data_IF_035489285604
#
_entry.id   IF_035489285604
#
_cell.length_a   1.000
_cell.length_b   1.000
_cell.length_c   1.000
_cell.angle_alpha   90.00
_cell.angle_beta   90.00
_cell.angle_gamma   90.00
#
_symmetry.space_group_name_H-M   'P 1'
#
loop_
_entity.id
_entity.type
_entity.pdbx_description
1 polymer ?
#
# COMPACT_ATOMS: atom_id res chain seq x y z
N UNK A 1 -17.44 4.94 -20.29
CA UNK A 1 -17.75 3.78 -18.90
C UNK A 1 -16.65 2.82 -19.21
N UNK A 2 -15.26 2.73 -18.82
CA UNK A 2 -13.69 1.93 -19.24
C UNK A 2 -14.71 0.58 -18.52
N UNK A 3 -15.40 -0.09 -19.25
CA UNK A 3 -15.07 -1.79 -18.35
C UNK A 3 -13.87 -1.91 -18.46
N UNK A 4 -13.24 -1.76 -17.33
CA UNK A 4 -12.14 -2.94 -17.38
C UNK A 4 -12.51 -3.90 -16.55
N UNK A 5 -12.84 -5.49 -17.33
CA UNK A 5 -12.86 -6.72 -17.22
C UNK A 5 -11.93 -6.84 -16.14
N UNK A 6 -12.76 -7.09 -14.97
CA UNK A 6 -11.59 -7.05 -13.56
C UNK A 6 -11.43 -8.97 -14.25
N UNK A 7 -10.14 -9.15 -14.38
CA UNK A 7 -9.80 -10.74 -14.88
C UNK A 7 -10.45 -11.48 -13.29
N UNK A 8 -10.90 -12.11 -13.59
CA UNK A 8 -11.47 -13.58 -12.60
C UNK A 8 -9.69 -13.45 -11.73
N UNK A 9 -9.36 -13.04 -10.62
CA UNK A 9 -8.14 -12.89 -10.28
C UNK A 9 -8.01 -13.76 -9.22
N UNK A 10 -7.49 -15.02 -9.70
CA UNK A 10 -6.41 -16.14 -9.43
C UNK A 10 -6.93 -17.13 -8.08
N UNK A 11 -7.12 -18.24 -8.34
CA UNK A 11 -7.07 -19.10 -7.31
C UNK A 11 -5.97 -19.04 -6.50
N UNK A 12 -6.40 -18.74 -5.21
CA UNK A 12 -5.36 -18.38 -4.20
C UNK A 12 -4.07 -19.36 -4.05
N UNK A 13 -3.15 -19.33 -2.74
CA UNK A 13 -2.32 -20.01 -2.60
C UNK A 13 -2.56 -21.08 -1.23
N UNK A 14 -2.10 -22.31 -1.66
CA UNK A 14 -2.37 -23.02 -0.16
C UNK A 14 -1.68 -22.98 0.52
N UNK A 15 -2.15 -23.12 1.81
CA UNK A 15 -1.08 -23.34 2.89
C UNK A 15 0.48 -24.53 2.43
N UNK A 16 0.49 -25.10 1.79
CA UNK A 16 1.09 -26.65 1.54
C UNK A 16 2.37 -25.62 0.86
N UNK A 17 1.64 -25.09 -0.62
CA UNK A 17 2.54 -23.99 -1.91
C UNK A 17 2.94 -22.98 -0.82
N UNK A 18 2.48 -22.15 0.08
CA UNK A 18 3.64 -21.13 0.64
C UNK A 18 4.83 -21.82 1.43
N UNK A 19 4.17 -22.80 2.45
CA UNK A 19 5.12 -23.29 2.61
C UNK A 19 6.17 -24.16 2.13
N UNK A 20 6.26 -25.12 0.85
CA UNK A 20 7.13 -25.12 -0.39
C UNK A 20 8.09 -24.23 -0.41
N UNK A 21 7.36 -23.05 -1.34
CA UNK A 21 8.24 -21.21 -1.32
C UNK A 21 9.09 -21.34 -0.28
N UNK A 22 8.74 -20.99 0.99
CA UNK A 22 9.35 -20.31 2.49
C UNK A 22 10.26 -21.40 2.26
N UNK A 23 10.24 -23.32 2.28
CA UNK A 23 11.88 -23.94 1.89
C UNK A 23 12.55 -23.73 1.43
N UNK A 24 11.96 -23.50 -0.08
CA UNK A 24 12.78 -23.52 -0.91
C UNK A 24 13.66 -22.23 -0.98
N UNK A 25 13.50 -21.15 -0.55
CA UNK A 25 13.82 -19.81 0.01
C UNK A 25 15.00 -19.55 0.90
N UNK A 26 14.89 -20.77 2.28
CA UNK A 26 15.19 -20.79 3.87
C UNK A 26 16.01 -21.91 4.05
N UNK A 27 16.68 -21.98 4.91
CA UNK A 27 17.13 -23.13 5.83
C UNK A 27 16.54 -23.62 7.02
N UNK A 28 14.86 -23.46 6.66
CA UNK A 28 14.15 -24.18 8.09
C UNK A 28 14.09 -25.42 7.85
N UNK A 29 13.69 -25.91 8.78
CA UNK A 29 12.84 -27.61 8.84
C UNK A 29 11.42 -27.04 8.63
N UNK A 30 10.81 -27.93 7.67
CA UNK A 30 9.02 -28.26 7.45
C UNK A 30 8.65 -28.10 8.78
N UNK A 31 8.33 -28.34 9.79
CA UNK A 31 7.70 -27.92 10.94
C UNK A 31 8.19 -26.63 11.34
N UNK A 32 9.55 -26.16 11.54
CA UNK A 32 9.77 -24.15 11.77
C UNK A 32 8.86 -23.35 10.42
N UNK A 33 8.63 -23.91 9.57
CA UNK A 33 8.57 -23.06 8.11
C UNK A 33 7.08 -23.12 8.43
N UNK A 34 6.44 -24.32 8.77
CA UNK A 34 4.85 -24.11 8.39
C UNK A 34 4.63 -23.39 9.58
N UNK A 35 4.94 -23.43 10.63
CA UNK A 35 5.08 -22.99 12.01
C UNK A 35 4.83 -21.66 12.03
N UNK A 36 5.63 -20.65 11.35
CA UNK A 36 6.49 -19.24 11.50
C UNK A 36 5.12 -19.29 10.01
N UNK A 37 5.07 -19.81 8.65
CA UNK A 37 3.80 -19.03 7.90
C UNK A 37 2.19 -19.49 8.39
N UNK A 38 2.28 -20.54 9.45
CA UNK A 38 0.48 -20.05 10.31
C UNK A 38 0.13 -18.79 11.21
N UNK A 39 1.59 -18.42 11.91
CA UNK A 39 1.65 -17.29 12.65
C UNK A 39 1.52 -16.03 11.66
N UNK A 40 2.23 -15.85 10.75
CA UNK A 40 2.56 -14.99 9.60
C UNK A 40 0.62 -14.29 8.72
N UNK A 41 0.61 -15.76 9.09
CA UNK A 41 -1.04 -15.89 7.95
C UNK A 41 -2.33 -15.34 8.89
N UNK A 42 -1.77 -16.00 10.23
CA UNK A 42 -3.13 -15.61 11.29
C UNK A 42 -2.75 -14.27 11.13
N UNK A 43 -1.68 -13.51 11.45
CA UNK A 43 -1.52 -12.04 11.84
C UNK A 43 -2.02 -11.10 10.58
N UNK A 44 -1.62 -11.81 9.62
CA UNK A 44 -2.43 -11.27 8.08
C UNK A 44 -3.95 -10.51 8.02
N UNK A 45 -4.47 -11.86 8.28
CA UNK A 45 -5.67 -12.30 8.37
C UNK A 45 -6.29 -10.88 9.33
N UNK A 46 -6.26 -11.20 10.86
CA UNK A 46 -6.43 -10.11 11.85
C UNK A 46 -6.10 -8.82 11.24
N UNK A 47 -5.09 -8.71 10.51
CA UNK A 47 -5.23 -7.04 10.09
C UNK A 47 -5.22 -6.69 8.95
N UNK A 48 -6.40 -7.46 8.50
CA UNK A 48 -7.30 -7.64 7.09
C UNK A 48 -6.41 -7.56 5.63
N UNK A 49 -5.24 -7.91 5.63
CA UNK A 49 -4.48 -7.75 4.60
C UNK A 49 -4.06 -8.93 3.28
N UNK A 50 -4.41 -10.20 4.41
CA UNK A 50 -4.83 -11.39 4.11
C UNK A 50 -5.85 -12.12 4.10
N UNK A 51 -6.60 -12.95 2.86
CA UNK A 51 -8.18 -13.27 2.58
C UNK A 51 -7.66 -14.87 3.04
N UNK A 52 -9.04 -15.18 3.70
CA UNK A 52 -8.84 -17.17 3.63
C UNK A 52 -10.19 -17.55 2.46
N UNK A 53 -10.17 -17.96 1.43
CA UNK A 53 -11.01 -18.44 0.99
C UNK A 53 -11.61 -20.09 1.52
N UNK A 54 -12.95 -20.29 1.54
CA UNK A 54 -14.02 -21.09 1.40
C UNK A 54 -12.93 -22.70 1.24
N UNK A 55 -12.30 -21.90 0.09
CA UNK A 55 -11.78 -23.37 -0.29
C UNK A 55 -10.21 -23.50 0.45
N UNK A 56 -9.41 -23.03 1.42
CA UNK A 56 -8.51 -23.13 2.45
C UNK A 56 -7.21 -22.51 1.45
N UNK A 57 -7.75 -21.59 0.65
CA UNK A 57 -6.17 -20.72 -0.11
C UNK A 57 -6.12 -19.25 0.70
N UNK A 58 -5.35 -18.87 0.46
CA UNK A 58 -4.44 -17.57 0.88
C UNK A 58 -4.62 -16.54 0.07
N UNK A 59 -5.12 -15.22 -0.07
CA UNK A 59 -4.47 -13.94 -1.07
C UNK A 59 -4.53 -13.00 -0.26
N UNK A 60 -3.71 -12.17 -0.95
CA UNK A 60 -3.24 -10.77 -0.42
C UNK A 60 -4.40 -9.54 -0.59
N UNK A 61 -4.79 -9.14 0.17
CA UNK A 61 -5.97 -8.39 -0.05
C UNK A 61 -5.10 -6.66 -0.42
N UNK A 62 -5.35 -6.23 -1.72
CA UNK A 62 -4.80 -5.51 -2.22
C UNK A 62 -5.45 -3.91 -1.79
N UNK A 63 -4.72 -3.50 -0.53
CA UNK A 63 -5.65 -2.09 0.12
C UNK A 63 -5.14 -1.21 -1.36
N UNK A 64 -6.63 -0.95 -2.15
CA UNK A 64 -5.89 0.72 -3.16
C UNK A 64 -5.24 1.70 -2.32
N UNK A 65 -4.35 2.24 -2.38
CA UNK A 65 -3.41 3.20 -1.78
C UNK A 65 -4.81 4.19 -1.82
N UNK A 66 -4.86 4.72 -1.20
CA UNK A 66 -5.78 5.83 -0.56
C UNK A 66 -5.52 6.66 -1.92
N UNK A 67 -6.23 7.00 -2.66
CA UNK A 67 -5.86 7.91 -4.20
C UNK A 67 -6.06 9.30 -3.02
N UNK A 68 -4.62 9.90 -3.24
CA UNK A 68 -4.27 11.49 -2.99
C UNK A 68 -4.64 12.27 -3.57
N UNK A 69 -5.96 12.77 -3.10
CA UNK A 69 -6.65 13.31 -3.83
C UNK A 69 -6.52 15.11 -3.93
N UNK A 70 -4.43 15.42 -3.61
CA UNK A 70 -4.28 16.93 -3.50
C UNK A 70 -4.02 17.12 -5.07
N UNK A 71 -5.24 17.59 -5.65
CA UNK A 71 -4.85 18.65 -6.57
C UNK A 71 -4.05 19.69 -6.17
N UNK A 72 -2.99 19.49 -7.16
CA UNK A 72 -1.28 20.45 -6.57
C UNK A 72 -2.20 21.53 -7.17
N UNK A 73 -2.83 22.68 -6.44
CA UNK A 73 -3.18 24.13 -7.28
C UNK A 73 -2.25 24.95 -7.59
N UNK A 74 -1.98 25.24 -8.94
CA UNK A 74 -0.43 26.14 -9.37
C UNK A 74 -0.52 27.38 -8.41
N UNK A 75 0.30 27.83 -8.24
CA UNK A 75 0.69 29.20 -7.62
C UNK A 75 0.28 30.15 -8.66
N UNK A 76 -1.23 30.80 -8.42
CA UNK A 76 -1.03 32.72 -8.79
C UNK A 76 -0.20 33.11 -7.94
N UNK A 77 0.72 33.55 -9.17
CA UNK A 77 1.40 34.30 -9.20
C UNK A 77 0.87 35.98 -9.63
N UNK A 78 0.09 36.41 -8.85
CA UNK A 78 -0.73 37.59 -8.93
C UNK A 78 0.46 39.01 -9.25
N UNK A 79 1.12 38.92 -10.53
CA UNK A 79 2.03 40.43 -11.26
C UNK A 79 0.76 41.65 -10.63
N UNK A 80 1.04 42.01 -9.85
CA UNK A 80 0.51 43.78 -9.67
C UNK A 80 1.68 44.34 -8.56
N UNK A 81 2.64 45.04 -9.84
CA UNK A 81 2.61 46.62 -9.70
C UNK A 81 3.73 46.74 -8.38
N UNK A 82 4.98 46.83 -9.11
CA UNK A 82 6.11 47.68 -8.96
C UNK A 82 5.80 49.46 -7.82
N UNK A 83 6.85 50.30 -7.32
CA UNK A 83 7.86 50.07 -6.88
C UNK A 83 8.18 51.90 -6.06
N UNK A 84 9.14 51.49 -4.73
CA UNK A 84 9.63 52.97 -4.59
C UNK A 84 8.30 53.85 -3.31
N UNK A 85 9.17 53.86 -1.90
CA UNK A 85 9.49 55.22 -1.47
C UNK A 85 10.68 54.74 -0.38
N UNK A 86 11.54 55.45 -0.93
CA UNK A 86 12.77 55.70 0.35
C UNK A 86 12.55 56.52 1.52
N UNK A 87 12.52 56.76 2.34
CA UNK A 87 13.54 57.28 3.47
C UNK A 87 13.11 58.93 3.81
N UNK A 88 12.31 58.97 5.09
CA UNK A 88 12.58 60.46 5.62
C UNK A 88 11.94 60.93 7.09
N UNK A 89 12.81 60.35 8.08
CA UNK A 89 13.14 61.03 9.27
C UNK A 89 12.09 61.56 10.29
N UNK A 90 12.24 60.86 11.37
CA UNK A 90 11.62 61.66 12.51
C UNK A 90 12.91 62.19 13.67
N UNK A 91 12.44 63.79 13.90
CA UNK A 91 13.00 64.33 14.71
C UNK A 91 12.95 64.04 16.55
N UNK A 92 13.77 64.07 17.40
CA UNK A 92 14.31 64.84 18.52
C UNK A 92 15.86 65.11 18.29
#
# INVERSE_FOLDING_TARGET
>A
MDSRCIEPLTEGATLNSIVRYVLRHTRLTEASARHAVLEVLNLGVSMGRIGRTPAGTYLLMTSKPAAVTHKIREPRFDDDSSPESSLGSTSD
#
